data_IF_497135219334
#
_entry.id   IF_497135219334
#
_cell.length_a   1.000
_cell.length_b   1.000
_cell.length_c   1.000
_cell.angle_alpha   90.00
_cell.angle_beta   90.00
_cell.angle_gamma   90.00
#
_symmetry.space_group_name_H-M   'P 1'
#
loop_
_entity.id
_entity.type
_entity.pdbx_description
1 polymer ?
#
# COMPACT_ATOMS: atom_id res chain seq x y z
N UNK A 1 -21.30 -22.29 19.93
CA UNK A 1 -19.89 -22.24 19.86
C UNK A 1 -19.09 -21.53 19.52
N UNK A 2 -19.18 -21.97 17.98
CA UNK A 2 -18.25 -21.47 17.22
C UNK A 2 -18.55 -19.79 16.12
N UNK A 3 -19.57 -20.20 16.07
CA UNK A 3 -20.34 -18.59 15.74
C UNK A 3 -20.41 -17.43 16.93
N UNK A 4 -20.20 -17.88 18.25
CA UNK A 4 -20.22 -16.80 19.10
C UNK A 4 -19.17 -16.34 19.55
N UNK A 5 -17.75 -16.45 18.93
CA UNK A 5 -16.82 -16.39 18.99
C UNK A 5 -16.57 -14.83 17.74
N UNK A 6 -17.66 -14.55 16.70
CA UNK A 6 -18.04 -14.39 15.92
C UNK A 6 -18.96 -12.93 15.92
N UNK A 7 -19.40 -13.33 17.39
CA UNK A 7 -20.33 -12.00 17.60
C UNK A 7 -19.78 -11.50 18.90
N UNK A 8 -18.10 -11.71 19.02
CA UNK A 8 -17.59 -10.55 20.06
C UNK A 8 -16.75 -10.21 19.25
N UNK A 9 -16.23 -8.45 19.74
CA UNK A 9 -15.69 -7.68 19.34
C UNK A 9 -13.68 -7.85 19.39
N UNK A 10 -13.62 -8.95 19.39
CA UNK A 10 -11.94 -9.47 19.64
C UNK A 10 -11.82 -10.90 18.90
N UNK A 11 -12.64 -10.59 17.61
CA UNK A 11 -12.09 -11.76 16.76
C UNK A 11 -10.42 -11.91 16.09
N UNK A 12 -10.05 -12.80 16.32
CA UNK A 12 -8.56 -13.07 15.76
C UNK A 12 -8.07 -14.01 14.86
N UNK A 13 -7.39 -13.14 14.19
CA UNK A 13 -6.63 -13.34 12.44
C UNK A 13 -6.70 -14.75 12.00
N UNK A 14 -6.18 -15.91 12.86
CA UNK A 14 -6.32 -17.15 12.70
C UNK A 14 -7.91 -17.79 12.64
N UNK A 15 -8.47 -17.56 13.61
CA UNK A 15 -10.28 -18.13 13.55
C UNK A 15 -10.93 -17.42 12.35
N UNK A 16 -10.75 -16.19 11.85
CA UNK A 16 -10.86 -15.61 10.84
C UNK A 16 -10.13 -16.08 10.17
N UNK A 17 -9.23 -16.50 9.47
CA UNK A 17 -8.73 -17.43 8.06
C UNK A 17 -9.25 -18.53 8.10
N UNK A 18 -9.23 -19.50 9.15
CA UNK A 18 -9.82 -20.58 9.34
C UNK A 18 -10.92 -21.10 9.01
N UNK A 19 -11.57 -20.68 8.58
CA UNK A 19 -13.64 -20.19 8.35
C UNK A 19 -13.82 -19.98 7.20
N UNK A 20 -12.76 -18.64 6.44
CA UNK A 20 -12.84 -17.96 4.95
C UNK A 20 -13.38 -19.28 3.79
N UNK A 21 -13.69 -19.17 3.00
CA UNK A 21 -13.78 -20.22 1.34
C UNK A 21 -12.13 -20.06 0.70
N UNK A 22 -11.86 -18.82 1.24
CA UNK A 22 -11.08 -18.61 -0.15
C UNK A 22 -9.79 -17.86 0.87
N UNK A 23 -8.27 -18.24 0.40
CA UNK A 23 -7.39 -17.74 0.69
C UNK A 23 -6.96 -16.90 0.88
N UNK A 24 -6.86 -15.69 1.50
CA UNK A 24 -6.67 -14.28 1.58
C UNK A 24 -4.72 -13.98 2.08
N UNK A 25 -4.41 -12.78 1.72
CA UNK A 25 -3.18 -12.58 2.48
C UNK A 25 -3.22 -11.84 3.69
N UNK A 26 -2.12 -11.88 4.83
CA UNK A 26 -2.21 -11.47 5.73
C UNK A 26 -3.30 -10.18 6.15
N UNK A 27 -2.58 -9.32 5.28
CA UNK A 27 -3.15 -7.85 5.57
C UNK A 27 -4.55 -7.55 4.64
N UNK A 28 -5.07 -8.99 4.08
CA UNK A 28 -6.55 -8.36 3.74
C UNK A 28 -7.32 -9.42 4.53
N UNK A 29 -6.82 -10.18 5.73
CA UNK A 29 -7.48 -10.83 7.04
C UNK A 29 -7.35 -9.74 7.89
N UNK A 30 -6.10 -9.17 8.34
CA UNK A 30 -6.41 -7.93 9.38
C UNK A 30 -7.55 -7.19 9.00
N UNK A 31 -7.74 -6.70 7.41
CA UNK A 31 -8.02 -5.41 7.17
C UNK A 31 -9.99 -6.23 7.26
N UNK A 32 -10.16 -7.30 7.34
CA UNK A 32 -11.34 -8.16 7.01
C UNK A 32 -11.82 -8.25 8.84
N UNK A 33 -10.68 -9.11 9.59
CA UNK A 33 -11.03 -8.83 11.00
C UNK A 33 -11.83 -7.17 11.78
N UNK A 34 -10.65 -6.56 11.22
CA UNK A 34 -11.25 -5.07 12.13
C UNK A 34 -12.50 -4.54 11.11
N UNK A 35 -12.79 -4.35 9.87
CA UNK A 35 -14.03 -4.11 8.97
C UNK A 35 -15.17 -4.69 10.38
N UNK A 36 -14.67 -6.31 10.40
CA UNK A 36 -16.15 -7.31 11.35
C UNK A 36 -16.13 -6.98 12.14
N UNK A 37 -15.40 -6.61 13.75
CA UNK A 37 -15.24 -6.35 14.77
C UNK A 37 -16.05 -4.73 14.85
N UNK A 38 -15.68 -3.70 13.75
CA UNK A 38 -16.37 -2.64 13.55
C UNK A 38 -17.97 -2.93 13.16
N UNK A 39 -18.18 -3.89 12.65
CA UNK A 39 -19.69 -4.10 12.20
C UNK A 39 -20.20 -5.06 13.43
N UNK A 40 -20.03 -5.77 14.15
CA UNK A 40 -20.25 -6.14 15.29
C UNK A 40 -20.39 -5.18 16.41
N UNK A 41 -19.73 -4.27 16.67
CA UNK A 41 -19.56 -3.16 17.73
C UNK A 41 -21.06 -2.36 17.22
N UNK A 42 -21.15 -1.89 15.93
CA UNK A 42 -22.29 -1.06 15.69
C UNK A 42 -23.51 -2.44 15.97
N UNK A 43 -23.68 -3.56 15.71
CA UNK A 43 -24.63 -4.13 15.65
C UNK A 43 -24.88 -3.99 17.09
N UNK A 44 -23.96 -4.41 18.20
CA UNK A 44 -24.56 -4.31 19.31
C UNK A 44 -24.98 -2.71 20.49
N UNK A 45 -24.29 -2.01 19.71
CA UNK A 45 -24.40 -0.65 20.04
C UNK A 45 -26.20 -0.31 19.69
N UNK A 46 -26.39 -0.67 18.41
CA UNK A 46 -28.03 -0.65 17.70
C UNK A 46 -29.29 -1.56 18.53
N UNK A 47 -28.52 -2.29 19.34
CA UNK A 47 -29.51 -3.55 19.27
C UNK A 47 -29.90 -4.66 18.35
N UNK A 48 -29.25 -5.42 17.53
CA UNK A 48 -29.31 -5.86 16.09
C UNK A 48 -28.21 -7.38 15.91
N UNK A 49 -28.88 -8.02 15.42
CA UNK A 49 -28.17 -9.42 14.91
C UNK A 49 -27.15 -9.18 14.25
N UNK A 50 -25.67 -9.87 14.19
CA UNK A 50 -24.61 -9.48 13.47
C UNK A 50 -24.43 -10.38 12.25
N UNK A 51 -24.96 -11.88 12.88
CA UNK A 51 -25.06 -13.09 12.20
C UNK A 51 -26.01 -13.63 12.42
N UNK A 52 -27.12 -14.53 11.25
CA UNK A 52 -27.29 -13.49 9.97
C UNK A 52 -27.50 -11.97 10.50
N UNK A 53 -26.99 -11.10 9.74
CA UNK A 53 -27.65 -9.59 9.87
C UNK A 53 -28.78 -9.34 8.89
N UNK A 54 -29.60 -8.58 9.20
CA UNK A 54 -30.46 -8.15 8.81
C UNK A 54 -30.02 -6.94 7.51
N UNK A 55 -30.55 -6.98 6.35
CA UNK A 55 -30.83 -5.75 4.98
C UNK A 55 -30.62 -4.88 5.75
N UNK A 56 -31.51 -4.47 6.68
CA UNK A 56 -31.64 -2.86 6.79
C UNK A 56 -30.58 -3.07 8.18
N UNK A 57 -29.81 -3.59 8.72
CA UNK A 57 -28.39 -3.65 9.79
C UNK A 57 -27.32 -2.95 8.81
N UNK A 58 -27.25 -4.02 7.29
CA UNK A 58 -26.21 -3.04 6.30
C UNK A 58 -26.57 -2.21 6.19
N UNK A 59 -27.74 -1.48 5.39
CA UNK A 59 -27.78 -0.11 5.17
C UNK A 59 -27.63 0.68 6.05
N UNK A 60 -27.80 0.62 7.15
CA UNK A 60 -28.00 1.72 8.04
C UNK A 60 -26.28 1.91 8.58
N UNK A 61 -25.57 1.07 8.54
CA UNK A 61 -24.17 0.80 8.99
C UNK A 61 -22.92 1.57 7.82
N UNK A 62 -23.59 1.05 6.61
CA UNK A 62 -23.08 1.51 5.44
C UNK A 62 -23.43 3.07 5.61
N UNK A 63 -24.13 3.49 5.06
CA UNK A 63 -24.71 4.81 5.89
C UNK A 63 -23.97 6.06 6.93
N UNK A 64 -23.58 4.81 8.17
CA UNK A 64 -23.14 5.95 9.04
C UNK A 64 -21.84 5.89 8.79
N UNK A 65 -20.97 4.67 8.49
CA UNK A 65 -19.66 4.50 8.10
C UNK A 65 -19.35 5.44 6.80
N UNK A 66 -20.49 6.19 5.88
CA UNK A 66 -20.12 7.12 4.66
C UNK A 66 -19.58 8.30 5.18
N UNK A 67 -20.18 8.86 6.61
CA UNK A 67 -19.73 9.89 6.83
C UNK A 67 -18.23 10.10 7.65
N UNK A 68 -17.41 9.27 7.74
CA UNK A 68 -16.13 9.15 8.26
C UNK A 68 -15.26 8.23 7.19
N UNK A 69 -15.55 7.59 6.60
CA UNK A 69 -14.69 6.48 5.74
C UNK A 69 -15.26 6.90 4.08
N UNK A 70 -13.80 6.40 3.41
CA UNK A 70 -13.75 6.37 1.63
C UNK A 70 -14.57 5.23 1.42
N UNK A 71 -15.21 5.82 0.05
CA UNK A 71 -16.24 4.72 -0.34
C UNK A 71 -15.34 3.18 -1.13
N UNK A 72 -13.73 3.39 -1.25
CA UNK A 72 -13.32 2.14 -0.68
C UNK A 72 -13.26 1.31 0.27
N UNK A 73 -13.01 1.65 1.54
CA UNK A 73 -13.36 1.00 2.82
C UNK A 73 -15.03 0.62 3.13
N UNK A 74 -15.53 1.19 2.60
CA UNK A 74 -16.92 0.54 2.91
C UNK A 74 -17.19 -0.47 2.01
N UNK A 75 -16.98 -0.54 0.65
CA UNK A 75 -16.99 -1.66 -0.24
C UNK A 75 -16.13 -2.85 0.32
N UNK A 76 -15.19 -2.31 0.85
CA UNK A 76 -14.17 -3.38 1.77
C UNK A 76 -14.90 -4.04 2.79
N UNK A 77 -15.57 -3.59 3.40
CA UNK A 77 -16.42 -3.59 5.04
C UNK A 77 -17.84 -4.79 4.06
N UNK A 78 -18.33 -4.36 3.06
CA UNK A 78 -19.12 -5.31 2.53
C UNK A 78 -18.46 -6.71 2.03
N UNK A 79 -17.53 -6.72 1.37
CA UNK A 79 -17.06 -8.05 1.30
C UNK A 79 -16.77 -8.95 2.51
N UNK A 80 -15.97 -8.42 3.50
CA UNK A 80 -15.79 -8.68 4.83
C UNK A 80 -16.99 -9.49 5.39
N UNK A 81 -18.63 -8.49 5.77
CA UNK A 81 -19.11 -8.88 5.77
C UNK A 81 -20.00 -10.18 4.82
N UNK A 82 -19.91 -9.86 3.57
CA UNK A 82 -20.10 -11.12 2.60
C UNK A 82 -19.42 -12.29 2.96
N UNK A 83 -18.17 -12.85 3.06
CA UNK A 83 -16.93 -13.24 3.54
C UNK A 83 -17.79 -14.19 4.30
N UNK A 84 -17.73 -13.47 5.40
CA UNK A 84 -18.76 -14.36 6.98
C UNK A 84 -19.82 -14.87 6.84
N UNK A 85 -20.55 -14.26 6.35
CA UNK A 85 -22.36 -14.65 5.92
C UNK A 85 -22.29 -15.68 4.92
N UNK A 86 -21.18 -15.67 4.47
CA UNK A 86 -21.15 -16.74 2.94
C UNK A 86 -20.18 -18.12 3.69
N UNK A 87 -19.69 -17.74 4.86
CA UNK A 87 -18.46 -19.21 5.36
C UNK A 87 -19.37 -19.34 6.69
N UNK A 88 -20.48 -19.20 6.93
CA UNK A 88 -21.54 -19.54 7.93
C UNK A 88 -22.81 -20.01 7.30
N UNK A 89 -22.83 -20.14 5.54
CA UNK A 89 -23.92 -20.78 4.92
C UNK A 89 -25.09 -19.95 5.25
N UNK A 90 -25.18 -18.48 5.40
CA UNK A 90 -26.58 -17.89 5.52
C UNK A 90 -26.36 -16.76 3.94
N UNK A 91 -27.33 -16.66 3.87
CA UNK A 91 -27.50 -15.52 2.74
C UNK A 91 -26.71 -14.41 3.23
N UNK A 92 -26.30 -13.82 1.74
CA UNK A 92 -25.63 -12.47 1.95
C UNK A 92 -26.42 -11.76 2.03
N UNK A 93 -26.39 -10.80 3.21
CA UNK A 93 -27.13 -9.38 3.35
C UNK A 93 -26.95 -8.05 2.46
N UNK A 94 -25.34 -7.88 1.87
CA UNK A 94 -24.95 -6.82 1.29
C UNK A 94 -25.11 -7.32 -0.27
N UNK A 95 -25.68 -8.75 -0.56
CA UNK A 95 -26.06 -7.97 -2.29
C UNK A 95 -27.22 -7.77 -2.89
N UNK A 96 -28.05 -7.43 -1.81
CA UNK A 96 -29.75 -7.44 -1.68
C UNK A 96 -29.70 -5.77 -2.49
N UNK A 97 -30.78 -5.52 -3.57
CA UNK A 97 -31.77 -4.22 -4.16
C UNK A 97 -30.86 -3.19 -3.03
N UNK A 98 -31.68 -3.31 -1.95
CA UNK A 98 -31.49 -1.93 -0.73
C UNK A 98 -30.09 -1.50 -0.21
N UNK A 99 -29.02 -2.24 -0.32
CA UNK A 99 -27.81 -2.09 0.16
C UNK A 99 -26.94 -1.97 -1.23
N UNK A 100 -27.39 -2.23 -2.46
CA UNK A 100 -27.04 -1.80 -3.92
C UNK A 100 -27.48 -0.24 -3.89
N UNK A 101 -28.87 0.25 -3.94
CA UNK A 101 -28.85 1.36 -3.89
C UNK A 101 -28.41 2.31 -3.28
N UNK A 102 -28.05 2.18 -1.87
CA UNK A 102 -27.43 2.86 -0.95
C UNK A 102 -26.00 3.08 -1.40
N UNK A 103 -25.48 2.10 -1.53
CA UNK A 103 -24.15 1.95 -2.35
C UNK A 103 -23.73 3.07 -3.04
N UNK A 104 -24.94 2.75 -3.77
CA UNK A 104 -24.90 4.24 -5.38
C UNK A 104 -24.82 5.46 -4.91
N UNK A 105 -25.96 5.50 -4.03
CA UNK A 105 -26.05 7.04 -3.49
C UNK A 105 -25.06 7.53 -2.89
N UNK A 106 -24.34 6.35 -2.30
CA UNK A 106 -23.12 7.04 -1.46
C UNK A 106 -21.75 7.25 -2.47
N UNK A 107 -22.14 6.47 -3.55
CA UNK A 107 -20.79 6.01 -4.54
C UNK A 107 -20.90 8.05 -5.37
N UNK A 108 -22.27 8.02 -5.43
CA UNK A 108 -22.36 10.07 -6.34
C UNK A 108 -21.87 10.99 -5.36
N UNK A 109 -22.18 10.56 -3.95
CA UNK A 109 -21.80 11.83 -2.73
C UNK A 109 -20.49 11.47 -2.49
N UNK A 110 -19.41 10.88 -3.01
CA UNK A 110 -18.27 10.31 -2.32
C UNK A 110 -17.22 10.33 -4.36
N UNK A 111 -17.98 10.82 -4.97
CA UNK A 111 -17.21 11.05 -6.28
C UNK A 111 -15.86 11.33 -6.22
N UNK A 112 -15.27 12.56 -5.20
CA UNK A 112 -14.09 13.44 -5.29
C UNK A 112 -13.33 13.16 -4.21
N UNK A 113 -13.80 12.13 -3.56
CA UNK A 113 -12.96 12.05 -2.02
C UNK A 113 -11.63 11.38 -2.37
N UNK A 114 -11.50 10.52 -4.20
CA UNK A 114 -10.23 9.64 -4.21
C UNK A 114 -9.35 10.79 -4.84
N UNK A 115 -8.34 11.65 -3.82
CA UNK A 115 -7.29 12.21 -4.30
C UNK A 115 -5.82 11.62 -4.52
N UNK A 116 -5.33 11.58 -5.69
CA UNK A 116 -4.45 10.61 -5.95
C UNK A 116 -2.99 11.38 -4.99
N UNK A 117 -1.82 10.50 -4.60
CA UNK A 117 -0.97 10.84 -3.51
C UNK A 117 -0.06 11.71 -4.77
N UNK A 118 0.43 12.26 -4.37
CA UNK A 118 1.62 13.78 -4.92
C UNK A 118 2.86 12.88 -4.46
N UNK A 119 3.83 13.09 -6.30
CA UNK A 119 4.68 12.36 -6.53
C UNK A 119 6.00 13.13 -5.73
N UNK A 120 6.86 13.22 -5.26
CA UNK A 120 8.34 12.84 -5.15
C UNK A 120 9.37 13.49 -6.50
N UNK A 121 9.86 14.82 -7.02
CA UNK A 121 10.74 15.08 -7.91
C UNK A 121 11.96 14.91 -7.89
N UNK A 122 12.61 14.89 -9.12
CA UNK A 122 14.50 14.76 -9.19
C UNK A 122 14.46 15.61 -8.37
N UNK A 123 13.78 17.24 -8.31
CA UNK A 123 14.69 18.49 -7.98
C UNK A 123 14.37 18.34 -6.19
N UNK A 124 13.67 17.43 -6.09
CA UNK A 124 13.22 17.58 -4.55
C UNK A 124 14.55 16.15 -3.62
N UNK A 125 14.72 15.38 -4.63
CA UNK A 125 15.48 13.76 -4.16
C UNK A 125 16.82 14.98 -4.16
N UNK A 126 17.61 15.46 -4.95
CA UNK A 126 18.50 16.78 -5.14
C UNK A 126 18.91 17.57 -4.62
N UNK A 127 17.75 18.34 -3.58
CA UNK A 127 17.65 18.73 -2.15
C UNK A 127 17.66 18.01 -1.09
N UNK A 128 16.96 16.88 -1.42
CA UNK A 128 17.79 15.72 0.10
C UNK A 128 18.75 15.30 -0.36
N UNK A 129 19.15 15.05 -0.69
CA UNK A 129 20.88 14.87 -1.02
C UNK A 129 21.73 15.91 -0.78
N UNK A 130 21.41 17.04 -1.42
CA UNK A 130 22.28 18.25 -0.55
C UNK A 130 22.38 18.78 0.66
N UNK A 131 20.92 18.56 1.07
CA UNK A 131 20.73 18.27 2.73
C UNK A 131 21.33 17.00 3.77
N UNK A 132 21.56 16.29 3.46
CA UNK A 132 22.24 14.83 4.03
C UNK A 132 23.92 14.61 3.41
N UNK A 133 23.88 14.99 2.56
CA UNK A 133 25.61 14.53 1.89
C UNK A 133 26.53 14.18 2.75
N UNK A 134 26.43 15.33 4.09
CA UNK A 134 27.45 15.25 4.97
C UNK A 134 27.20 14.35 6.27
N UNK A 135 25.92 13.90 6.40
CA UNK A 135 25.49 13.57 7.46
C UNK A 135 26.34 11.61 8.12
N UNK A 136 26.50 12.26 9.05
CA UNK A 136 26.83 10.72 9.32
C UNK A 136 25.72 9.73 10.41
N UNK A 137 24.51 10.30 10.50
CA UNK A 137 23.24 9.97 11.19
C UNK A 137 23.09 8.23 10.20
N UNK A 138 22.81 7.16 10.58
CA UNK A 138 22.72 6.15 9.74
C UNK A 138 21.37 5.97 9.33
N UNK A 139 20.29 6.83 9.78
CA UNK A 139 19.09 6.74 9.69
C UNK A 139 18.97 7.74 8.22
N UNK A 140 20.23 8.76 8.19
CA UNK A 140 19.57 9.90 7.30
C UNK A 140 20.11 9.10 6.19
N UNK A 141 21.04 8.40 5.91
CA UNK A 141 22.05 7.42 4.66
C UNK A 141 20.94 6.44 4.55
N UNK A 142 20.12 5.95 5.26
CA UNK A 142 19.41 4.92 5.06
C UNK A 142 18.73 5.71 4.21
N UNK A 143 17.58 6.94 4.13
CA UNK A 143 16.62 7.33 4.01
C UNK A 143 16.68 7.88 2.51
N UNK A 144 17.92 8.62 2.82
CA UNK A 144 18.41 8.87 1.11
C UNK A 144 18.60 8.39 0.38
N UNK A 145 19.29 6.72 0.54
CA UNK A 145 18.82 5.38 -0.74
C UNK A 145 17.86 5.30 -0.40
N UNK A 146 16.96 4.74 0.47
CA UNK A 146 15.45 4.40 0.42
C UNK A 146 14.70 5.12 -0.77
N UNK A 147 14.85 6.87 -0.92
CA UNK A 147 13.91 7.77 -1.69
C UNK A 147 14.47 7.38 -2.80
N UNK A 148 15.90 7.21 -3.14
CA UNK A 148 16.57 7.28 -4.48
C UNK A 148 16.43 6.06 -5.24
N UNK A 149 16.10 4.93 -4.27
CA UNK A 149 16.01 3.45 -4.37
C UNK A 149 14.31 2.84 -5.01
N UNK A 150 13.76 3.88 -4.26
CA UNK A 150 12.28 3.85 -4.55
C UNK A 150 11.95 4.46 -5.76
N UNK A 151 12.58 5.60 -5.81
CA UNK A 151 12.02 6.24 -7.34
C UNK A 151 12.57 5.85 -8.21
N UNK A 152 14.04 5.34 -8.48
CA UNK A 152 14.29 4.87 -9.89
C UNK A 152 14.12 3.51 -10.26
N UNK A 153 14.05 2.55 -9.25
CA UNK A 153 13.41 1.24 -9.61
C UNK A 153 11.25 1.05 -9.58
N UNK A 154 10.97 2.13 -9.31
CA UNK A 154 9.84 2.50 -8.91
C UNK A 154 9.47 1.30 -7.93
N UNK A 155 9.30 1.50 -6.92
CA UNK A 155 9.76 0.20 -5.80
C UNK A 155 8.10 0.47 -5.61
N UNK A 156 7.32 -0.38 -4.96
CA UNK A 156 6.67 -0.79 -3.87
C UNK A 156 6.96 -0.92 -2.21
N UNK A 157 6.39 -0.40 -1.48
CA UNK A 157 7.12 -0.58 -0.17
C UNK A 157 6.56 -1.77 0.55
N UNK A 158 6.25 -2.92 -0.10
CA UNK A 158 6.59 -4.43 -0.28
C UNK A 158 7.46 -4.85 -0.39
N UNK A 159 7.93 -4.36 -1.90
CA UNK A 159 9.06 -4.70 -2.80
C UNK A 159 10.50 -4.17 -2.04
N UNK A 160 10.31 -2.71 -1.45
CA UNK A 160 11.49 -2.30 -0.52
C UNK A 160 11.57 -3.18 0.68
N UNK A 161 10.25 -3.37 1.33
CA UNK A 161 10.46 -4.07 2.90
C UNK A 161 11.00 -5.18 2.67
N UNK A 162 11.00 -6.44 1.55
CA UNK A 162 10.61 -7.52 1.53
C UNK A 162 12.69 -7.71 0.68
N UNK A 163 13.02 -6.59 0.60
CA UNK A 163 14.84 -6.79 -0.69
C UNK A 163 15.64 -7.35 0.30
N UNK A 164 16.64 -7.92 0.14
CA UNK A 164 17.49 -9.10 1.20
C UNK A 164 19.25 -8.18 0.12
N UNK A 165 20.29 -8.63 0.79
CA UNK A 165 21.41 -7.87 0.76
C UNK A 165 21.67 -8.31 -0.66
N UNK A 166 21.21 -9.91 -0.51
CA UNK A 166 21.59 -11.21 -1.80
C UNK A 166 20.74 -10.52 -3.08
N UNK A 167 20.04 -9.75 -2.93
CA UNK A 167 19.79 -9.13 -4.16
C UNK A 167 20.37 -8.15 -4.95
N UNK A 168 21.28 -7.98 -4.16
CA UNK A 168 22.20 -6.65 -4.71
C UNK A 168 23.28 -7.31 -5.03
N UNK A 169 23.97 -7.29 -6.59
CA UNK A 169 24.68 -7.65 -7.35
C UNK A 169 25.52 -6.55 -7.90
N UNK A 170 26.86 -6.70 -8.16
CA UNK A 170 27.61 -5.48 -8.68
C UNK A 170 28.76 -6.45 -9.89
N UNK A 171 28.89 -5.41 -10.69
CA UNK A 171 29.53 -6.02 -12.20
C UNK A 171 31.03 -5.87 -11.71
N UNK A 172 31.74 -6.45 -12.56
CA UNK A 172 33.20 -6.41 -12.45
C UNK A 172 33.69 -4.33 -12.61
N UNK A 173 32.94 -3.56 -12.86
CA UNK A 173 33.03 -2.19 -13.06
C UNK A 173 32.59 -1.41 -11.58
N UNK A 174 32.20 -2.46 -10.56
CA UNK A 174 31.32 -2.32 -9.42
C UNK A 174 29.84 -0.83 -9.47
N UNK A 175 29.10 -1.30 -11.01
CA UNK A 175 28.05 -0.74 -11.26
C UNK A 175 26.93 -1.95 -10.01
N UNK A 176 25.97 -1.31 -9.65
CA UNK A 176 25.15 -1.84 -8.87
C UNK A 176 23.65 -2.38 -9.60
N UNK A 177 23.84 -3.55 -9.43
CA UNK A 177 22.13 -3.45 -9.88
C UNK A 177 20.96 -4.78 -8.78
N UNK A 178 19.95 -4.25 -8.94
CA UNK A 178 18.70 -4.97 -8.10
C UNK A 178 18.10 -5.57 -8.59
N UNK A 179 18.22 -7.02 -8.46
CA UNK A 179 17.55 -8.23 -8.56
C UNK A 179 16.11 -8.10 -8.07
N UNK A 180 15.00 -7.86 -8.85
CA UNK A 180 13.78 -8.45 -8.34
C UNK A 180 12.66 -9.10 -9.53
N UNK A 181 12.33 -10.03 -8.74
CA UNK A 181 11.81 -11.22 -9.02
C UNK A 181 12.87 -12.10 -10.05
N UNK A 182 12.60 -12.15 -11.13
CA UNK A 182 13.98 -12.71 -11.89
C UNK A 182 14.41 -11.87 -12.93
N UNK A 183 14.55 -10.43 -12.43
CA UNK A 183 15.15 -9.41 -13.33
C UNK A 183 15.80 -8.43 -12.99
N UNK A 184 16.86 -8.39 -13.38
CA UNK A 184 18.08 -7.00 -12.87
C UNK A 184 17.86 -5.95 -13.39
N UNK A 185 17.71 -5.17 -12.40
CA UNK A 185 17.68 -3.81 -12.84
C UNK A 185 19.01 -2.90 -12.50
N UNK A 186 19.87 -2.19 -13.90
CA UNK A 186 21.02 -1.71 -13.50
C UNK A 186 20.56 -0.33 -12.64
N UNK A 187 21.37 0.40 -12.24
CA UNK A 187 21.10 1.71 -11.26
C UNK A 187 21.99 2.57 -11.53
N UNK A 188 21.53 3.84 -11.45
CA UNK A 188 22.57 5.02 -11.85
C UNK A 188 23.99 5.15 -10.84
N UNK A 189 24.70 5.97 -11.67
CA UNK A 189 25.80 6.05 -10.37
C UNK A 189 25.56 6.84 -8.97
N UNK A 190 25.05 7.53 -9.16
CA UNK A 190 24.11 8.68 -7.99
C UNK A 190 23.56 6.99 -6.92
N UNK A 191 22.19 6.57 -7.19
CA UNK A 191 22.03 5.99 -6.56
C UNK A 191 22.90 4.46 -6.04
N UNK A 192 23.21 4.16 -6.91
CA UNK A 192 24.42 3.22 -6.59
C UNK A 192 25.77 3.60 -5.50
N UNK A 193 25.89 4.84 -5.63
CA UNK A 193 26.42 5.53 -4.35
C UNK A 193 26.02 5.55 -2.98
N UNK A 194 24.66 5.86 -2.79
CA UNK A 194 23.75 6.05 -2.16
C UNK A 194 23.96 4.68 -1.33
N UNK A 195 23.79 3.42 -2.33
CA UNK A 195 23.77 2.47 -1.56
C UNK A 195 24.76 1.52 -1.11
N UNK A 196 25.82 1.69 -1.82
CA UNK A 196 27.15 0.97 -1.26
C UNK A 196 27.53 2.40 0.23
N UNK A 197 27.20 3.08 0.16
CA UNK A 197 27.17 4.11 1.58
C UNK A 197 26.08 3.62 2.14
N UNK A 198 25.21 2.77 2.60
CA UNK A 198 24.23 2.48 2.90
C UNK A 198 24.82 1.10 3.99
N UNK A 199 25.21 0.51 2.75
CA UNK A 199 25.78 -1.34 3.11
C UNK A 199 26.96 -0.64 4.26
N UNK A 200 27.73 -0.07 3.81
CA UNK A 200 29.56 0.07 4.32
C UNK A 200 29.07 0.53 5.57
N UNK A 201 27.86 1.73 5.83
CA UNK A 201 27.82 1.98 7.31
C UNK A 201 27.31 1.46 8.00
N UNK A 202 26.09 0.91 7.03
CA UNK A 202 25.24 -0.16 8.33
C UNK A 202 26.06 -1.75 8.81
N UNK A 203 27.01 -1.92 8.05
CA UNK A 203 27.80 -2.90 8.35
C UNK A 203 26.94 -4.48 8.33
N UNK A 204 25.97 -4.53 7.92
CA UNK A 204 24.71 -5.12 7.27
C UNK A 204 25.42 -6.75 6.68
N UNK A 205 25.72 -7.90 6.92
CA UNK A 205 26.06 -8.96 5.83
C UNK A 205 25.72 -10.04 5.70
N UNK A 206 23.85 -9.97 5.64
CA UNK A 206 22.89 -11.14 5.13
C UNK A 206 21.26 -10.45 5.71
N UNK A 207 20.47 -11.30 5.12
CA UNK A 207 18.98 -10.68 5.42
C UNK A 207 18.49 -9.44 4.47
N UNK A 208 17.74 -8.75 5.79
CA UNK A 208 16.72 -7.71 4.80
C UNK A 208 18.38 -6.17 4.52
N UNK A 209 18.02 -5.88 3.61
CA UNK A 209 18.71 -4.75 3.29
C UNK A 209 18.41 -3.48 3.71
N UNK A 210 17.40 -3.11 3.92
CA UNK A 210 16.55 -2.22 4.95
C UNK A 210 16.34 -2.48 5.96
N UNK A 211 16.73 -2.04 7.00
CA UNK A 211 16.31 -2.56 8.63
C UNK A 211 16.00 -1.50 9.87
N UNK A 212 15.08 -1.63 10.56
CA UNK A 212 14.50 -0.61 11.25
C UNK A 212 15.79 -0.11 11.99
N UNK A 213 15.88 1.01 12.45
CA UNK A 213 16.62 1.71 13.24
C UNK A 213 16.17 2.10 14.94
N UNK A 214 16.82 1.86 15.50
CA UNK A 214 16.52 2.64 17.05
C UNK A 214 17.21 4.59 17.59
N UNK A 215 16.36 4.69 18.12
CA UNK A 215 16.77 6.10 18.60
C UNK A 215 18.21 6.06 19.43
N UNK A 216 19.14 5.19 19.38
CA UNK A 216 20.50 5.07 19.69
C UNK A 216 21.11 4.33 18.46
N UNK A 217 20.54 4.52 17.33
CA UNK A 217 21.88 4.18 16.23
C UNK A 217 21.64 2.58 15.77
N UNK A 218 20.86 1.92 16.15
CA UNK A 218 21.12 0.33 16.45
C UNK A 218 20.56 0.11 15.13
N UNK A 219 21.26 -0.40 14.38
CA UNK A 219 20.39 -1.54 13.21
C UNK A 219 19.76 -2.92 14.03
N UNK A 220 18.26 -3.29 13.75
CA UNK A 220 17.75 -4.45 14.00
C UNK A 220 18.36 -5.34 12.97
N UNK A 221 17.96 -6.96 13.30
CA UNK A 221 17.84 -7.70 12.52
C UNK A 221 16.76 -7.88 11.70
N UNK A 222 15.09 -6.88 12.06
CA UNK A 222 14.31 -7.09 11.60
C UNK A 222 14.16 -6.00 10.21
N UNK A 223 13.84 -6.29 9.66
CA UNK A 223 12.59 -4.98 7.95
C UNK A 223 12.09 -4.20 8.70
N UNK A 224 11.78 -3.26 7.70
CA UNK A 224 11.28 -1.88 8.13
C UNK A 224 9.44 -2.14 7.95
N UNK A 225 9.00 -2.09 9.03
CA UNK A 225 7.54 -2.40 8.81
C UNK A 225 6.94 -0.86 7.84
N UNK A 226 5.56 -1.38 7.51
CA UNK A 226 5.05 -0.51 6.64
C UNK A 226 4.89 1.33 7.62
N UNK A 227 4.57 1.05 8.35
CA UNK A 227 4.58 2.34 9.18
C UNK A 227 6.03 2.94 9.05
N UNK A 228 6.81 2.33 9.47
CA UNK A 228 8.19 2.71 9.34
C UNK A 228 8.71 3.59 7.69
N UNK A 229 8.53 2.62 6.70
CA UNK A 229 8.45 3.35 5.47
C UNK A 229 7.21 4.39 5.02
N UNK A 230 6.42 4.85 5.82
CA UNK A 230 5.45 6.13 5.82
C UNK A 230 6.21 7.25 6.82
N UNK A 231 6.69 6.83 7.62
CA UNK A 231 7.92 7.81 7.94
C UNK A 231 8.63 8.41 7.76
N UNK A 232 9.47 7.68 6.85
CA UNK A 232 10.90 7.45 5.97
C UNK A 232 10.23 8.54 4.70
N UNK A 233 8.90 8.50 4.53
CA UNK A 233 9.01 9.29 3.63
C UNK A 233 8.24 10.82 3.98
N UNK A 234 7.57 10.64 5.16
CA UNK A 234 6.77 11.82 5.76
C UNK A 234 8.09 12.78 6.24
N UNK A 235 9.00 12.33 6.91
CA UNK A 235 10.37 13.09 7.37
C UNK A 235 10.83 13.78 5.62
N UNK A 236 10.61 13.30 4.69
CA UNK A 236 11.25 14.13 3.73
C UNK A 236 10.45 15.63 3.19
N UNK A 237 9.31 15.16 3.87
CA UNK A 237 8.89 16.43 3.87
C UNK A 237 8.97 17.69 4.70
N UNK A 238 9.20 17.09 6.09
CA UNK A 238 10.02 17.75 7.33
C UNK A 238 10.98 18.84 7.03
N UNK A 239 11.45 18.13 5.86
CA UNK A 239 12.98 18.24 5.46
C UNK A 239 12.92 19.20 4.14
N UNK A 240 12.16 18.99 3.74
CA UNK A 240 12.28 20.26 2.87
C UNK A 240 10.92 21.37 2.61
N UNK A 241 10.28 20.98 4.09
CA UNK A 241 9.14 22.12 4.17
C UNK A 241 8.61 22.43 3.66
N UNK A 242 7.43 21.16 3.50
CA UNK A 242 6.29 20.98 2.31
C UNK A 242 4.97 20.49 3.25
N UNK A 243 4.13 21.62 2.92
CA UNK A 243 2.51 21.05 3.23
C UNK A 243 2.03 19.98 1.97
N UNK A 244 2.77 18.73 2.06
CA UNK A 244 2.39 17.98 1.20
C UNK A 244 2.53 16.63 2.24
N UNK A 245 1.68 16.05 2.11
CA UNK A 245 1.71 14.44 2.40
C UNK A 245 2.29 13.15 1.57
N UNK A 246 3.45 12.52 1.71
CA UNK A 246 4.32 12.39 1.28
C UNK A 246 4.00 10.90 2.06
N UNK A 247 3.67 9.61 1.08
CA UNK A 247 3.76 8.13 1.83
C UNK A 247 4.39 7.61 0.48
N UNK A 248 4.82 6.27 0.65
CA UNK A 248 5.70 4.99 -0.17
C UNK A 248 5.30 5.37 -1.34
N UNK A 249 4.25 5.41 -1.91
CA UNK A 249 3.51 5.42 -3.08
C UNK A 249 4.24 7.01 -4.20
N UNK A 250 4.72 7.73 -3.18
CA UNK A 250 5.07 9.17 -4.15
C UNK A 250 6.19 8.65 -4.38
N UNK A 251 7.34 7.89 -4.37
CA UNK A 251 8.37 8.07 -4.88
C UNK A 251 7.99 7.56 -6.40
N UNK A 252 6.88 6.30 -6.74
CA UNK A 252 6.39 5.78 -7.51
C UNK A 252 5.70 6.76 -8.53
N UNK A 253 4.87 7.61 -7.94
CA UNK A 253 4.26 8.35 -8.63
C UNK A 253 5.30 9.34 -9.28
N UNK A 254 6.31 10.20 -8.50
CA UNK A 254 7.01 11.00 -9.46
C UNK A 254 7.88 10.01 -10.67
N UNK A 255 8.07 9.28 -10.18
CA UNK A 255 8.98 8.69 -11.38
C UNK A 255 8.45 8.08 -12.33
N UNK A 256 7.43 7.49 -12.20
CA UNK A 256 6.08 7.71 -13.33
C UNK A 256 6.13 8.92 -14.27
N UNK A 257 5.59 10.14 -13.51
CA UNK A 257 5.49 11.34 -14.00
C UNK A 257 6.41 11.68 -14.86
N UNK A 258 7.92 11.13 -14.54
CA UNK A 258 9.18 11.67 -14.99
C UNK A 258 9.32 11.06 -16.02
N UNK A 259 9.14 9.84 -16.30
CA UNK A 259 9.71 9.11 -17.27
C UNK A 259 8.90 9.63 -18.24
N UNK A 260 7.10 9.48 -18.04
CA UNK A 260 6.71 10.21 -19.22
C UNK A 260 6.61 11.33 -19.58
N UNK A 261 7.37 12.06 -18.43
CA UNK A 261 7.90 13.95 -19.29
C UNK A 261 9.27 13.26 -20.44
N UNK A 262 9.97 12.22 -19.65
CA UNK A 262 11.22 12.23 -20.92
C UNK A 262 10.88 11.55 -21.63
N UNK A 263 9.88 11.24 -22.01
CA UNK A 263 8.77 10.41 -23.44
C UNK A 263 8.85 9.27 -23.96
N UNK A 264 8.97 8.23 -22.40
CA UNK A 264 8.67 6.93 -21.99
C UNK A 264 7.25 6.88 -22.68
N UNK A 265 6.95 5.91 -23.36
CA UNK A 265 4.94 5.25 -23.42
C UNK A 265 5.01 4.65 -22.27
N UNK A 266 3.91 4.25 -22.13
CA UNK A 266 2.85 3.88 -21.09
C UNK A 266 3.37 2.71 -21.07
N UNK A 267 3.62 1.37 -22.07
CA UNK A 267 3.59 -0.08 -22.21
C UNK A 267 5.23 0.35 -21.52
N UNK A 268 6.33 0.97 -21.59
CA UNK A 268 7.86 0.72 -21.25
C UNK A 268 7.28 1.43 -19.92
N UNK A 269 6.85 2.13 -19.53
CA UNK A 269 6.38 2.65 -18.42
C UNK A 269 5.58 1.67 -16.87
N UNK A 270 4.54 0.88 -17.67
CA UNK A 270 4.13 0.08 -17.32
C UNK A 270 5.05 -1.46 -16.77
N UNK A 271 5.97 -1.49 -17.51
CA UNK A 271 6.62 -2.81 -17.55
C UNK A 271 8.00 -2.18 -16.44
N UNK A 272 8.61 -1.16 -16.48
CA UNK A 272 9.48 -0.98 -15.68
C UNK A 272 9.02 -0.79 -13.93
N UNK A 273 7.80 -0.57 -14.32
CA UNK A 273 7.37 -0.34 -12.33
C UNK A 273 6.76 -1.62 -12.17
N UNK A 274 6.93 -2.80 -13.37
CA UNK A 274 5.78 -4.23 -13.03
C UNK A 274 4.26 -3.98 -12.61
N UNK A 275 3.86 -3.15 -13.23
CA UNK A 275 1.81 -2.95 -13.29
C UNK A 275 1.51 -3.91 -14.08
N UNK A 276 0.48 -5.24 -13.20
CA UNK A 276 -0.45 -6.03 -13.96
C UNK A 276 -1.16 -5.68 -15.03
N UNK A 277 -1.71 -3.74 -15.06
CA UNK A 277 -2.18 -3.37 -16.00
C UNK A 277 -1.69 -1.65 -16.10
N UNK A 278 -2.02 -1.08 -17.66
CA UNK A 278 -1.75 -0.25 -17.96
C UNK A 278 -2.55 1.19 -16.26
N UNK A 279 -3.36 0.54 -16.01
CA UNK A 279 -4.56 1.69 -15.18
C UNK A 279 -3.66 2.26 -14.29
N UNK A 280 -2.97 1.49 -13.48
CA UNK A 280 -2.34 2.77 -12.35
C UNK A 280 -0.82 3.81 -13.39
N UNK A 281 -0.77 3.18 -14.00
CA UNK A 281 0.65 4.38 -15.35
C UNK A 281 -0.10 5.62 -15.34
N UNK A 282 -1.50 5.23 -16.42
CA UNK A 282 -2.56 6.30 -17.12
C UNK A 282 -2.93 7.15 -15.55
N UNK A 283 -3.08 6.51 -14.59
CA UNK A 283 -3.52 7.14 -13.48
C UNK A 283 -2.90 8.50 -12.89
N UNK A 284 -1.29 8.34 -12.90
CA UNK A 284 -0.49 8.70 -11.94
C UNK A 284 -0.18 9.96 -13.51
N UNK A 285 0.08 9.80 -14.23
CA UNK A 285 0.31 10.48 -15.14
C UNK A 285 -1.10 11.19 -15.37
N UNK A 286 -2.30 11.36 -15.14
CA UNK A 286 -3.34 12.71 -15.28
C UNK A 286 -3.95 11.56 -16.48
N UNK A 287 -4.21 10.50 -17.11
CA UNK A 287 -4.67 10.06 -18.13
C UNK A 287 -6.01 9.25 -17.42
N UNK A 288 -6.84 10.03 -16.39
CA UNK A 288 -7.93 9.20 -15.47
C UNK A 288 -9.27 8.49 -16.72
N UNK A 289 -9.50 8.77 -17.29
CA UNK A 289 -10.35 7.92 -18.50
C UNK A 289 -10.20 6.50 -18.82
N UNK A 290 -8.69 6.62 -19.43
CA UNK A 290 -8.18 5.52 -19.87
C UNK A 290 -8.30 5.29 -18.62
N UNK A 291 -7.45 5.35 -17.60
CA UNK A 291 -7.20 4.25 -16.33
C UNK A 291 -9.03 3.82 -15.59
N UNK A 292 -9.58 4.20 -15.69
CA UNK A 292 -10.82 3.68 -15.14
C UNK A 292 -11.71 2.77 -16.53
N UNK A 293 -11.08 2.55 -17.61
CA UNK A 293 -11.23 2.20 -18.64
C UNK A 293 -10.32 0.59 -18.52
N UNK A 294 -9.27 1.03 -18.06
CA UNK A 294 -8.61 -0.43 -17.83
C UNK A 294 -8.71 -1.31 -16.44
N UNK A 295 -9.62 -0.56 -15.59
CA UNK A 295 -9.69 -0.72 -14.09
C UNK A 295 -11.24 -1.89 -14.89
N UNK A 296 -12.36 -1.00 -15.47
CA UNK A 296 -12.76 -1.75 -15.60
C UNK A 296 -13.25 -3.42 -16.12
N UNK A 297 -12.13 -3.08 -17.34
CA UNK A 297 -12.11 -4.76 -17.79
C UNK A 297 -11.70 -5.95 -16.44
N UNK A 298 -11.07 -5.60 -15.99
CA UNK A 298 -10.33 -6.27 -14.47
C UNK A 298 -11.73 -6.62 -14.10
N UNK A 299 -12.59 -5.62 -13.60
CA UNK A 299 -13.75 -6.08 -12.98
C UNK A 299 -15.25 -6.99 -13.42
N UNK A 300 -14.84 -7.29 -14.77
CA UNK A 300 -15.82 -8.08 -15.49
C UNK A 300 -15.43 -9.61 -15.70
N UNK A 301 -14.31 -9.75 -15.47
CA UNK A 301 -13.87 -11.45 -15.34
C UNK A 301 -13.98 -11.64 -13.96
N UNK A 302 -14.33 -11.07 -13.03
CA UNK A 302 -14.62 -11.91 -11.53
C UNK A 302 -15.98 -12.13 -11.30
N UNK A 303 -16.71 -12.22 -12.32
CA UNK A 303 -17.66 -12.43 -12.41
C UNK A 303 -17.97 -14.58 -12.35
#
# INVERSE_FOLDING_TARGET
MVKDIFLSTELDIGTLEAHLSKRYSHNSLLSFKNDWNNFVLFCQLHHVVALPASTTAIRIFIEKQAKEKKLASIKRSLVSISNIHTAFDFKDPTKTAQVKVALGKIRLDKKDDNKQTEGITVQMLDKLEALLFHSIELKDIRDLCIWHLMFELLLKRGELRDLQLDDVCFDESNNGMIKLQQCYYPLSESTNHLLSNWIDASQIRNGYLFRAIDRHQNVSDKHLNDSSIYRVFRRANELLNLDIQFSGLSARVGATKELAKSGYSIHEIQEMGRWVSPAMPNQYIGNIERSERQKSRFKTKKA
#
